data_IF_035748663484
#
_entry.id   IF_035748663484
#
_cell.length_a   1.000
_cell.length_b   1.000
_cell.length_c   1.000
_cell.angle_alpha   90.00
_cell.angle_beta   90.00
_cell.angle_gamma   90.00
#
_symmetry.space_group_name_H-M   'P 1'
#
loop_
_entity.id
_entity.type
_entity.pdbx_description
1 polymer ?
#
# COMPACT_ATOMS: atom_id res chain seq x y z
N UNK A 1 -10.59 -7.13 -29.83
CA UNK A 1 -9.81 -6.68 -28.98
C UNK A 1 -9.29 -5.84 -29.01
N UNK A 2 -9.82 -5.39 -27.23
CA UNK A 2 -9.67 -4.03 -26.72
C UNK A 2 -8.85 -3.71 -25.60
N UNK A 3 -8.34 -2.35 -25.91
CA UNK A 3 -6.91 -1.95 -25.06
C UNK A 3 -7.95 -1.16 -23.92
N UNK A 4 -6.80 -1.47 -22.70
CA UNK A 4 -7.47 -0.95 -21.62
C UNK A 4 -6.23 0.55 -20.81
N UNK A 5 -6.59 1.75 -20.73
CA UNK A 5 -6.21 2.95 -20.54
C UNK A 5 -5.69 2.20 -18.85
N UNK A 6 -4.81 2.05 -18.09
CA UNK A 6 -4.41 1.77 -16.60
C UNK A 6 -3.51 2.78 -16.52
N UNK A 7 -3.85 3.25 -15.14
CA UNK A 7 -2.48 3.89 -14.33
C UNK A 7 -1.09 3.17 -14.62
N UNK A 8 0.03 3.95 -14.59
CA UNK A 8 1.38 2.96 -14.04
C UNK A 8 1.95 2.57 -12.38
N UNK A 9 2.13 1.86 -12.72
CA UNK A 9 2.24 0.83 -11.66
C UNK A 9 2.78 1.85 -10.31
N UNK A 10 3.83 2.87 -10.21
CA UNK A 10 4.49 3.91 -9.33
C UNK A 10 2.99 4.49 -9.55
N UNK A 11 2.01 5.23 -9.87
CA UNK A 11 1.05 5.81 -9.10
C UNK A 11 0.06 5.29 -8.51
N UNK A 12 -0.42 3.60 -9.16
CA UNK A 12 -0.76 3.03 -8.54
C UNK A 12 -0.09 2.49 -6.95
N UNK A 13 0.75 2.51 -6.85
CA UNK A 13 1.80 2.32 -5.34
C UNK A 13 1.15 3.52 -4.73
N UNK A 14 1.65 4.95 -5.43
CA UNK A 14 1.40 6.14 -4.58
C UNK A 14 0.09 6.26 -3.86
N UNK A 15 -1.07 5.80 -4.88
CA UNK A 15 -2.15 5.96 -4.33
C UNK A 15 -2.48 5.11 -3.56
N UNK A 16 -1.72 3.62 -3.06
CA UNK A 16 -1.90 2.54 -2.60
C UNK A 16 -1.18 3.06 -1.43
N UNK A 17 -0.04 3.66 -1.04
CA UNK A 17 0.16 3.99 0.31
C UNK A 17 -0.71 5.51 0.53
N UNK A 18 -1.03 6.45 -0.04
CA UNK A 18 -2.10 7.23 0.31
C UNK A 18 -3.52 6.86 1.14
N UNK A 19 -4.09 6.25 0.28
CA UNK A 19 -4.88 5.30 0.75
C UNK A 19 -4.77 4.70 2.28
N UNK A 20 -3.71 4.13 2.04
CA UNK A 20 -3.71 3.32 3.12
C UNK A 20 -3.79 3.99 4.69
N UNK A 21 -2.74 5.23 4.29
CA UNK A 21 -2.46 6.17 5.40
C UNK A 21 -3.72 6.87 5.81
N UNK A 22 -4.77 7.13 4.42
CA UNK A 22 -6.10 7.69 5.10
C UNK A 22 -7.11 6.75 6.23
N UNK A 23 -7.02 5.54 5.36
CA UNK A 23 -7.73 5.06 5.80
C UNK A 23 -7.90 3.30 6.63
N UNK A 24 -6.34 2.99 6.56
CA UNK A 24 -5.74 2.13 6.99
C UNK A 24 -6.60 0.69 7.24
N UNK A 25 -7.06 0.65 5.67
CA UNK A 25 -7.57 -0.82 5.85
C UNK A 25 -6.80 -2.15 5.26
N UNK A 26 -7.10 -3.48 5.62
CA UNK A 26 -6.54 -4.57 5.11
C UNK A 26 -6.01 -4.69 3.68
N UNK A 27 -6.75 -4.34 2.73
CA UNK A 27 -7.08 -4.36 1.46
C UNK A 27 -5.84 -3.52 0.95
N UNK A 28 -5.88 -2.60 1.32
CA UNK A 28 -4.89 -1.03 0.88
C UNK A 28 -3.18 -1.74 1.46
N UNK A 29 -3.19 -2.25 2.63
CA UNK A 29 -2.21 -2.86 3.01
C UNK A 29 -1.46 -3.85 2.24
N UNK A 30 -2.55 -5.03 1.76
CA UNK A 30 -2.12 -6.45 1.23
C UNK A 30 -1.36 -5.94 -0.34
N UNK A 31 -2.18 -4.51 -0.98
CA UNK A 31 -1.77 -4.37 -2.60
C UNK A 31 -1.13 -3.39 -2.42
N UNK A 32 -0.32 -2.56 -1.51
CA UNK A 32 0.85 -2.02 -1.11
C UNK A 32 2.10 -2.86 -1.20
N UNK A 33 1.57 -4.13 -0.32
CA UNK A 33 2.99 -5.03 0.08
C UNK A 33 3.01 -5.80 -1.43
N UNK A 34 2.29 -5.83 -2.28
CA UNK A 34 1.76 -6.80 -3.24
C UNK A 34 3.14 -5.97 -4.49
N UNK A 35 3.06 -4.93 -4.22
CA UNK A 35 3.28 -3.65 -5.12
C UNK A 35 5.15 -3.62 -5.28
N UNK A 36 5.14 -3.14 -3.40
CA UNK A 36 6.48 -2.96 -3.11
C UNK A 36 7.10 -4.65 -3.58
N UNK A 37 6.68 -5.84 -2.92
CA UNK A 37 6.89 -7.31 -3.25
C UNK A 37 7.48 -7.31 -4.85
N UNK A 38 7.04 -7.00 -5.63
CA UNK A 38 7.08 -6.54 -7.09
C UNK A 38 7.88 -5.62 -7.63
N UNK A 39 8.86 -4.98 -6.31
CA UNK A 39 9.98 -3.76 -6.67
C UNK A 39 9.65 -2.69 -7.29
N UNK A 40 7.97 -2.93 -7.62
CA UNK A 40 8.02 -1.32 -8.11
C UNK A 40 8.26 -0.28 -8.04
N UNK A 41 8.84 0.82 -8.91
CA UNK A 41 9.54 2.29 -8.66
C UNK A 41 8.86 2.96 -7.46
N UNK A 42 9.31 3.49 -6.32
CA UNK A 42 8.79 4.54 -5.09
C UNK A 42 9.35 5.48 -5.72
N UNK A 43 8.53 6.61 -6.34
CA UNK A 43 8.37 8.28 -6.84
C UNK A 43 8.00 8.69 -5.73
N UNK A 44 8.94 8.78 -4.70
CA UNK A 44 8.83 9.90 -3.45
C UNK A 44 8.21 11.58 -4.03
N UNK A 45 8.65 12.03 -4.64
CA UNK A 45 8.08 13.44 -5.53
C UNK A 45 6.64 12.95 -5.78
N UNK A 46 5.69 12.20 -6.46
CA UNK A 46 4.43 12.09 -6.42
C UNK A 46 3.98 11.44 -5.06
N UNK A 47 4.40 10.54 -4.25
CA UNK A 47 3.72 10.02 -2.92
C UNK A 47 3.82 11.78 -2.12
N UNK A 48 4.60 12.02 -2.36
CA UNK A 48 4.36 13.49 -1.28
C UNK A 48 3.37 14.66 -1.58
N UNK A 49 3.44 14.38 -3.11
CA UNK A 49 2.37 15.15 -3.75
C UNK A 49 1.25 15.35 -3.79
N UNK A 50 0.76 13.92 -3.80
CA UNK A 50 -0.63 13.27 -3.52
C UNK A 50 -1.26 12.74 -1.91
N UNK A 51 -0.27 13.17 -1.11
CA UNK A 51 -0.27 13.24 0.43
C UNK A 51 -0.31 14.67 0.75
N UNK A 52 -0.03 15.87 0.58
CA UNK A 52 -0.38 17.23 0.03
C UNK A 52 -1.72 17.36 0.05
N UNK A 53 -2.71 16.87 -1.12
CA UNK A 53 -3.69 17.26 -1.63
C UNK A 53 -4.68 16.82 -0.82
N UNK A 54 -4.34 15.68 0.15
CA UNK A 54 -5.11 15.40 1.43
C UNK A 54 -4.76 15.76 2.62
N UNK A 55 -3.58 17.01 2.68
CA UNK A 55 -2.87 16.89 4.18
C UNK A 55 -2.75 16.31 5.15
N UNK A 56 -2.93 15.04 4.66
CA UNK A 56 -1.95 13.86 5.42
C UNK A 56 -0.78 13.59 5.61
N UNK A 57 0.11 13.11 6.51
CA UNK A 57 0.94 12.64 6.39
C UNK A 57 1.64 11.24 6.94
N UNK A 58 2.84 11.04 6.06
CA UNK A 58 3.24 9.76 6.23
C UNK A 58 3.11 9.00 7.92
N UNK A 59 3.56 10.32 8.89
CA UNK A 59 3.19 10.03 10.34
C UNK A 59 2.00 9.22 10.71
N UNK A 60 1.32 9.56 9.79
CA UNK A 60 -0.34 9.20 10.57
C UNK A 60 -0.83 7.67 9.66
N UNK A 61 0.02 7.21 9.11
CA UNK A 61 -0.16 5.48 8.88
C UNK A 61 -1.03 4.79 9.50
N UNK A 62 -2.10 4.78 9.27
CA UNK A 62 -3.09 3.33 10.22
C UNK A 62 -2.49 2.22 9.32
N UNK A 63 -2.51 0.95 10.38
CA UNK A 63 -1.82 -0.62 9.88
C UNK A 63 -3.03 -1.16 10.79
N UNK A 64 -3.68 -2.14 9.14
CA UNK A 64 -4.75 -3.17 10.02
C UNK A 64 -4.05 -4.03 11.14
N UNK A 65 -5.15 -4.17 11.90
CA UNK A 65 -4.52 -5.57 12.85
C UNK A 65 -4.43 -7.00 12.01
N UNK A 66 -3.83 -7.97 13.00
CA UNK A 66 -3.58 -9.18 12.18
C UNK A 66 -4.46 -9.95 11.78
N UNK A 67 -5.77 -9.79 12.87
CA UNK A 67 -7.16 -10.58 12.49
C UNK A 67 -7.96 -9.76 11.50
N UNK A 68 -8.19 -8.17 11.68
CA UNK A 68 -8.44 -7.24 10.40
C UNK A 68 -7.94 -8.33 8.92
N UNK A 69 -6.99 -8.01 8.78
CA UNK A 69 -6.13 -8.80 7.55
C UNK A 69 -6.46 -10.07 7.17
N UNK A 70 -6.37 -10.84 8.03
CA UNK A 70 -6.56 -12.35 7.94
C UNK A 70 -8.10 -12.50 7.52
N UNK A 71 -9.15 -11.85 8.14
CA UNK A 71 -10.75 -12.28 7.76
C UNK A 71 -10.57 -11.41 6.28
N UNK A 72 -10.07 -10.34 6.28
CA UNK A 72 -10.43 -9.52 4.60
C UNK A 72 -9.99 -10.16 3.49
N UNK A 73 -8.70 -11.26 4.11
CA UNK A 73 -7.90 -11.80 2.73
C UNK A 73 -8.13 -13.06 2.24
N UNK A 74 -8.70 -13.72 3.65
CA UNK A 74 -8.30 -15.01 3.65
C UNK A 74 -9.49 -15.48 2.08
N UNK A 75 -10.53 -14.89 2.17
CA UNK A 75 -11.74 -15.49 1.25
C UNK A 75 -11.34 -14.46 -0.08
N UNK A 76 -10.62 -13.60 -0.39
CA UNK A 76 -10.12 -12.88 -1.67
C UNK A 76 -8.74 -13.59 -2.55
N UNK A 77 -7.97 -13.59 -1.29
CA UNK A 77 -6.22 -14.74 -1.96
C UNK A 77 -6.05 -15.78 -1.84
N UNK A 78 -5.29 -16.44 -2.87
CA UNK A 78 -5.13 -17.97 -2.34
C UNK A 78 -4.41 -18.14 -1.89
N UNK A 79 -2.94 -17.14 -1.97
CA UNK A 79 -2.26 -17.59 -0.61
C UNK A 79 -2.10 -16.23 0.30
N UNK A 80 -2.20 -16.66 1.31
CA UNK A 80 -1.79 -14.96 2.63
C UNK A 80 -0.46 -15.24 3.19
N UNK A 81 0.30 -14.02 2.71
CA UNK A 81 1.16 -13.64 3.18
C UNK A 81 1.17 -13.65 5.05
N UNK A 82 2.47 -14.33 5.39
CA UNK A 82 2.16 -13.80 7.17
C UNK A 82 2.25 -12.18 7.33
N UNK A 83 1.50 -11.90 7.99
CA UNK A 83 1.48 -10.32 8.34
C UNK A 83 2.28 -9.94 8.67
N UNK A 84 3.17 -10.27 9.40
CA UNK A 84 4.31 -9.82 10.17
C UNK A 84 5.66 -9.75 9.05
N UNK A 85 5.75 -10.51 8.26
CA UNK A 85 6.45 -10.65 6.88
C UNK A 85 5.93 -8.82 6.41
N UNK A 86 5.10 -9.17 5.79
CA UNK A 86 4.06 -7.91 5.17
C UNK A 86 4.46 -6.57 5.60
N UNK A 87 4.54 -6.70 7.19
CA UNK A 87 4.20 -5.32 7.94
C UNK A 87 5.60 -4.90 8.29
N UNK A 88 6.82 -5.43 8.60
CA UNK A 88 7.92 -5.47 7.73
C UNK A 88 8.40 -4.50 6.67
N UNK A 89 8.27 -5.08 5.42
CA UNK A 89 8.28 -4.79 4.45
C UNK A 89 7.86 -3.46 4.15
N UNK A 90 6.38 -3.38 4.31
CA UNK A 90 5.95 -2.00 4.35
C UNK A 90 6.36 -0.96 5.06
N UNK A 91 6.81 -1.50 6.64
CA UNK A 91 7.46 -0.16 7.75
C UNK A 91 9.36 0.26 6.55
N UNK A 92 10.01 -0.93 5.94
CA UNK A 92 11.14 -0.36 6.05
C UNK A 92 10.83 0.54 4.77
N UNK A 93 9.83 0.37 3.34
CA UNK A 93 9.93 1.37 2.30
C UNK A 93 9.48 2.36 2.81
N UNK A 94 8.47 2.88 3.94
CA UNK A 94 7.87 3.92 5.08
C UNK A 94 8.94 4.93 5.73
N UNK A 95 10.01 3.95 6.34
CA UNK A 95 11.28 4.09 6.87
C UNK A 95 12.19 5.11 5.82
N UNK A 96 12.26 4.38 4.55
CA UNK A 96 13.36 4.78 3.61
C UNK A 96 12.54 6.35 2.75
N UNK A 97 11.17 7.00 3.42
CA UNK A 97 10.58 7.79 2.48
C UNK A 97 10.40 9.25 3.84
N UNK A 98 11.20 8.67 5.16
CA UNK A 98 10.71 9.52 6.14
C UNK A 98 12.45 9.96 5.64
#
# INVERSE_FOLDING_TARGET
MFTLVVLEEKEILAEKLRALINRGEPRDFYDLWVLISKNVEIDKKLIFKKLKEEKSKISELKLPSKEEYEIALKELVNVLPPYEQAKKEVLKVVEKLK
#
